data_IF_367590534417
#
_entry.id   IF_367590534417
#
_cell.length_a   1.000
_cell.length_b   1.000
_cell.length_c   1.000
_cell.angle_alpha   90.00
_cell.angle_beta   90.00
_cell.angle_gamma   90.00
#
_symmetry.space_group_name_H-M   'P 1'
#
loop_
_entity.id
_entity.type
_entity.pdbx_description
1 polymer ?
#
# COMPACT_ATOMS: atom_id res chain seq x y z
N UNK A 1 10.90 -38.40 56.83
CA UNK A 1 10.93 -36.91 56.54
C UNK A 1 9.56 -36.01 56.24
N UNK A 2 8.98 -35.19 56.68
CA UNK A 2 8.62 -33.79 56.40
C UNK A 2 7.47 -33.60 55.40
N UNK A 3 6.18 -32.81 55.65
CA UNK A 3 6.06 -31.98 56.42
C UNK A 3 6.11 -30.29 56.29
N UNK A 4 4.35 -30.24 55.69
CA UNK A 4 3.51 -29.16 55.78
C UNK A 4 4.47 -27.34 55.38
N UNK A 5 3.63 -26.81 54.78
CA UNK A 5 2.87 -25.41 55.17
C UNK A 5 3.30 -24.28 54.07
N UNK A 6 2.77 -23.48 53.91
CA UNK A 6 2.55 -22.41 53.05
C UNK A 6 2.70 -20.64 53.65
N UNK A 7 2.66 -19.81 53.02
CA UNK A 7 2.40 -18.45 53.81
C UNK A 7 2.77 -17.51 52.05
N UNK A 8 1.44 -16.40 52.02
CA UNK A 8 1.13 -15.88 51.07
C UNK A 8 1.82 -14.12 50.46
N UNK A 9 1.71 -13.68 49.24
CA UNK A 9 0.91 -12.25 49.76
C UNK A 9 -0.15 -12.26 49.02
N UNK A 10 -1.16 -10.99 49.83
CA UNK A 10 -2.71 -10.79 49.46
C UNK A 10 -2.45 -9.52 48.09
N UNK A 11 -3.65 -9.59 47.38
CA UNK A 11 -3.34 -7.88 46.60
C UNK A 11 -5.09 -8.00 46.30
N UNK A 12 -6.00 -7.23 47.08
CA UNK A 12 -7.32 -7.14 47.19
C UNK A 12 -7.81 -6.69 45.95
N UNK A 13 -9.09 -7.17 44.90
CA UNK A 13 -10.30 -6.94 44.01
C UNK A 13 -10.87 -5.34 45.11
N UNK A 14 -10.82 -4.37 44.58
CA UNK A 14 -12.27 -3.02 45.00
C UNK A 14 -12.81 -2.54 43.79
N UNK A 15 -13.87 -3.09 43.38
CA UNK A 15 -15.10 -2.75 42.76
C UNK A 15 -15.78 -1.69 42.95
N UNK A 16 -15.42 -0.31 42.71
CA UNK A 16 -16.16 1.09 42.98
C UNK A 16 -17.28 2.12 42.45
N UNK A 17 -18.34 1.51 42.44
CA UNK A 17 -19.79 1.58 42.69
C UNK A 17 -19.48 2.87 42.06
N UNK A 18 -20.97 3.28 40.60
CA UNK A 18 -21.53 3.88 40.49
C UNK A 18 -21.93 4.63 41.74
N UNK A 19 -22.41 6.17 41.31
CA UNK A 19 -23.11 7.06 42.64
C UNK A 19 -23.72 8.51 41.52
N UNK A 20 -24.56 8.10 41.32
CA UNK A 20 -25.48 9.06 40.35
C UNK A 20 -25.65 10.42 41.56
N UNK A 21 -25.72 12.04 41.29
CA UNK A 21 -26.26 13.01 42.31
C UNK A 21 -26.49 13.75 40.27
N UNK A 22 -28.13 14.04 40.99
CA UNK A 22 -29.14 14.61 41.52
C UNK A 22 -29.43 15.99 41.22
N UNK A 23 -30.24 16.02 40.11
CA UNK A 23 -31.12 17.20 39.92
C UNK A 23 -31.19 18.16 41.47
N UNK A 24 -30.77 19.00 41.07
CA UNK A 24 -32.15 20.18 42.32
C UNK A 24 -32.29 21.29 41.52
N UNK A 25 -33.29 21.90 41.35
CA UNK A 25 -33.98 22.79 41.18
C UNK A 25 -34.37 23.86 41.82
N UNK A 26 -34.04 25.09 41.41
CA UNK A 26 -34.43 26.52 41.90
C UNK A 26 -35.23 27.32 41.20
N UNK A 27 -36.41 27.57 41.33
CA UNK A 27 -37.17 28.22 41.13
C UNK A 27 -37.56 29.56 41.71
N UNK A 28 -37.44 31.27 41.11
CA UNK A 28 -38.23 31.92 41.57
C UNK A 28 -38.38 33.08 40.64
N UNK A 29 -39.54 33.76 40.39
CA UNK A 29 -40.02 34.37 39.10
C UNK A 29 -39.48 35.99 39.02
N UNK A 30 -39.38 36.45 37.62
CA UNK A 30 -40.76 36.97 36.89
C UNK A 30 -39.99 37.60 35.64
N UNK A 31 -41.20 38.30 34.90
CA UNK A 31 -41.30 39.15 33.80
C UNK A 31 -40.67 38.77 32.33
N UNK A 32 -42.11 38.93 31.72
CA UNK A 32 -41.91 38.77 30.17
C UNK A 32 -41.02 39.33 29.39
N UNK A 33 -40.31 39.07 28.51
CA UNK A 33 -40.04 39.52 26.87
C UNK A 33 -39.82 38.55 25.87
N UNK A 34 -40.34 38.41 25.10
CA UNK A 34 -40.02 37.88 23.88
C UNK A 34 -38.69 38.07 22.71
N UNK A 35 -37.65 37.50 22.38
CA UNK A 35 -37.59 37.44 21.13
C UNK A 35 -35.93 36.31 20.54
N UNK A 36 -36.21 35.90 19.67
CA UNK A 36 -35.23 35.50 19.00
C UNK A 36 -34.45 34.20 19.46
N UNK A 37 -33.78 33.01 18.40
CA UNK A 37 -33.42 32.15 18.70
C UNK A 37 -31.99 32.40 18.30
N UNK A 38 -30.72 32.03 19.08
CA UNK A 38 -29.46 32.50 18.93
C UNK A 38 -28.77 31.28 18.64
N UNK A 39 -28.73 31.48 16.61
CA UNK A 39 -28.07 30.42 15.94
C UNK A 39 -26.65 30.75 16.63
N UNK A 40 -25.72 29.40 17.07
CA UNK A 40 -24.65 28.94 17.44
C UNK A 40 -23.92 28.45 16.21
N UNK A 41 -23.43 29.78 15.30
CA UNK A 41 -21.95 29.50 14.32
C UNK A 41 -21.36 28.66 14.77
N UNK A 42 -21.08 27.54 14.81
CA UNK A 42 -20.19 27.29 14.07
C UNK A 42 -19.70 26.78 12.74
N UNK A 43 -19.12 28.47 12.93
CA UNK A 43 -18.08 28.39 11.80
C UNK A 43 -16.63 28.12 11.67
N UNK A 44 -16.46 26.91 10.86
CA UNK A 44 -15.26 26.11 10.33
C UNK A 44 -14.49 27.02 9.74
N UNK A 45 -13.30 27.27 10.34
CA UNK A 45 -12.60 28.33 9.11
C UNK A 45 -12.29 27.62 8.11
N UNK A 46 -12.35 28.56 7.02
CA UNK A 46 -12.58 28.48 5.59
C UNK A 46 -11.69 27.42 4.93
N UNK A 47 -10.14 27.19 5.68
CA UNK A 47 -8.89 26.47 5.21
C UNK A 47 -9.31 25.09 5.68
N UNK A 48 -10.33 24.61 6.41
CA UNK A 48 -10.65 23.28 6.12
C UNK A 48 -11.43 22.81 4.98
N UNK A 49 -11.98 23.67 4.02
CA UNK A 49 -12.45 23.45 2.98
C UNK A 49 -11.55 23.02 1.74
N UNK A 50 -9.88 23.64 2.04
CA UNK A 50 -9.30 22.71 0.64
C UNK A 50 -8.68 21.33 1.20
N UNK A 51 -8.72 20.79 2.24
CA UNK A 51 -8.37 19.82 2.72
C UNK A 51 -8.70 18.03 1.71
N UNK A 52 -10.03 18.32 1.72
CA UNK A 52 -11.14 17.00 2.02
C UNK A 52 -10.98 17.16 0.09
N UNK A 53 -11.69 17.89 -0.63
CA UNK A 53 -11.75 17.17 -2.06
C UNK A 53 -10.20 16.93 -3.21
N UNK A 54 -9.17 17.37 -2.72
CA UNK A 54 -8.05 16.54 -2.96
C UNK A 54 -7.69 15.11 -2.84
N UNK A 55 -8.29 14.53 -1.67
CA UNK A 55 -8.13 13.03 -1.09
C UNK A 55 -9.22 12.16 -2.36
N UNK A 56 -10.34 12.54 -2.72
CA UNK A 56 -11.25 11.92 -3.62
C UNK A 56 -10.73 11.99 -5.18
N UNK A 57 -9.77 12.94 -5.53
CA UNK A 57 -9.52 13.07 -6.79
C UNK A 57 -8.03 11.92 -7.01
N UNK A 58 -7.18 11.67 -5.54
CA UNK A 58 -6.25 11.23 -5.75
C UNK A 58 -6.53 9.43 -5.87
N UNK A 59 -7.81 9.32 -5.03
CA UNK A 59 -8.26 7.82 -5.45
C UNK A 59 -8.79 7.68 -6.94
N UNK A 60 -9.48 8.47 -7.19
CA UNK A 60 -9.83 8.01 -9.01
C UNK A 60 -8.43 8.27 -9.58
N UNK A 61 -8.02 8.94 -9.59
CA UNK A 61 -5.88 8.91 -10.23
C UNK A 61 -5.68 7.12 -10.17
N UNK A 62 -5.71 6.60 -9.07
CA UNK A 62 -5.83 5.49 -8.15
C UNK A 62 -6.47 4.55 -9.04
N UNK A 63 -7.26 4.77 -9.15
CA UNK A 63 -8.98 3.53 -9.57
C UNK A 63 -8.23 3.55 -11.22
N UNK A 64 -8.22 1.96 -11.61
CA UNK A 64 -8.04 1.81 -13.18
C UNK A 64 -9.28 2.04 -14.15
N UNK A 65 -9.28 2.98 -15.02
CA UNK A 65 -10.19 2.89 -15.73
C UNK A 65 -10.28 1.90 -16.85
N UNK A 66 -11.60 0.91 -16.86
CA UNK A 66 -11.43 -0.27 -18.07
C UNK A 66 -11.63 0.57 -19.04
N UNK A 67 -10.75 1.11 -19.98
CA UNK A 67 -11.05 1.49 -21.09
C UNK A 67 -9.64 0.41 -22.17
N UNK A 68 -10.69 -0.84 -22.86
CA UNK A 68 -10.01 -1.43 -24.15
C UNK A 68 -8.80 0.01 -24.52
N UNK A 69 -7.97 -0.60 -24.94
CA UNK A 69 -7.32 0.15 -26.40
C UNK A 69 -5.81 -0.65 -26.32
N UNK A 70 -5.84 -1.67 -27.31
CA UNK A 70 -5.43 -2.98 -27.58
C UNK A 70 -4.08 -2.00 -28.37
N UNK A 71 -2.97 -1.97 -27.90
CA UNK A 71 -1.98 -1.85 -28.65
C UNK A 71 -1.15 -3.41 -28.90
N UNK A 72 -1.56 -3.53 -30.29
CA UNK A 72 -0.38 -5.08 -31.08
C UNK A 72 1.05 -4.40 -30.63
N UNK A 73 2.02 -4.85 -30.53
CA UNK A 73 3.30 -4.51 -30.07
C UNK A 73 4.02 -6.10 -30.68
N UNK A 74 4.06 -6.42 -32.04
CA UNK A 74 4.86 -7.58 -32.46
C UNK A 74 5.76 -7.50 -31.79
N UNK A 75 5.78 -9.00 -31.42
CA UNK A 75 6.98 -9.07 -30.34
C UNK A 75 8.05 -9.68 -30.83
N UNK A 76 9.51 -9.78 -31.07
CA UNK A 76 10.28 -10.87 -31.22
C UNK A 76 10.24 -12.20 -30.17
N UNK A 77 9.99 -13.28 -30.38
CA UNK A 77 9.15 -14.69 -30.38
C UNK A 77 10.86 -14.54 -29.16
N UNK A 78 10.90 -13.98 -28.05
CA UNK A 78 11.97 -14.83 -26.55
C UNK A 78 11.64 -16.11 -26.59
N UNK A 79 12.71 -16.90 -26.35
CA UNK A 79 13.09 -17.89 -26.88
C UNK A 79 13.60 -18.13 -25.38
N UNK A 80 12.60 -18.95 -23.73
CA UNK A 80 12.90 -19.34 -23.01
C UNK A 80 13.04 -20.61 -23.04
N UNK A 81 14.56 -21.17 -22.58
CA UNK A 81 14.42 -22.67 -22.53
C UNK A 81 14.71 -23.12 -20.94
N UNK A 82 14.53 -22.10 -19.84
CA UNK A 82 14.82 -22.38 -18.64
C UNK A 82 14.15 -21.55 -17.73
N UNK A 83 14.57 -21.83 -16.11
CA UNK A 83 14.48 -21.22 -15.18
C UNK A 83 15.60 -20.05 -15.31
N UNK A 84 16.48 -20.18 -15.59
CA UNK A 84 17.58 -19.35 -15.53
C UNK A 84 17.54 -18.27 -16.54
N UNK A 85 17.15 -18.99 -17.88
CA UNK A 85 16.84 -17.71 -18.41
C UNK A 85 15.76 -16.43 -18.44
N UNK A 86 14.54 -16.83 -17.73
CA UNK A 86 13.79 -16.13 -16.69
C UNK A 86 14.57 -16.05 -15.82
N UNK A 87 15.16 -16.08 -15.03
CA UNK A 87 15.96 -15.34 -13.82
C UNK A 87 16.87 -13.93 -14.75
N UNK A 88 17.56 -14.05 -15.43
CA UNK A 88 18.04 -13.30 -16.78
C UNK A 88 17.69 -11.99 -17.11
N UNK A 89 16.35 -12.17 -17.51
CA UNK A 89 15.16 -11.62 -17.82
C UNK A 89 14.56 -10.67 -16.94
N UNK A 90 14.71 -11.12 -15.62
CA UNK A 90 14.04 -10.48 -14.30
C UNK A 90 15.17 -9.33 -13.75
N UNK A 91 16.44 -9.92 -13.64
CA UNK A 91 17.36 -9.15 -14.13
C UNK A 91 17.79 -7.66 -14.39
N UNK A 92 17.51 -7.95 -16.13
CA UNK A 92 17.80 -7.24 -16.73
C UNK A 92 16.02 -5.91 -16.63
N UNK A 93 15.26 -6.63 -16.07
CA UNK A 93 13.81 -5.47 -15.97
C UNK A 93 14.30 -4.60 -14.79
N UNK A 94 15.02 -5.43 -13.91
CA UNK A 94 15.18 -4.95 -12.77
C UNK A 94 16.00 -3.59 -12.73
N UNK A 95 17.21 -4.38 -13.43
CA UNK A 95 18.42 -3.11 -13.95
C UNK A 95 17.80 -1.77 -14.62
N UNK A 96 16.24 -1.98 -15.27
CA UNK A 96 15.42 -1.07 -16.16
C UNK A 96 14.38 -0.38 -15.50
N UNK A 97 14.71 -0.83 -14.00
CA UNK A 97 13.77 0.03 -13.36
C UNK A 97 12.19 -0.43 -13.31
N UNK A 98 12.10 -1.82 -13.78
CA UNK A 98 10.62 -1.96 -14.68
C UNK A 98 9.20 -1.40 -14.15
N UNK A 99 9.43 -1.41 -12.45
CA UNK A 99 8.42 -1.11 -11.83
C UNK A 99 8.27 0.08 -11.83
N UNK A 100 8.66 1.37 -11.99
CA UNK A 100 8.99 2.35 -12.02
C UNK A 100 9.36 3.46 -13.45
N UNK A 101 8.98 2.66 -14.23
CA UNK A 101 9.47 2.95 -15.92
C UNK A 101 8.58 2.19 -16.75
N UNK A 102 7.62 1.06 -16.19
CA UNK A 102 6.51 0.44 -16.96
C UNK A 102 6.95 -0.42 -17.86
N UNK A 103 8.03 -0.64 -18.08
CA UNK A 103 8.70 -0.93 -19.14
C UNK A 103 9.46 -2.24 -18.92
N UNK A 104 8.87 -3.75 -18.69
CA UNK A 104 9.09 -4.89 -18.76
C UNK A 104 9.12 -5.76 -19.70
N UNK A 105 9.28 -6.86 -19.74
CA UNK A 105 9.55 -8.10 -20.80
C UNK A 105 8.15 -8.86 -20.46
N UNK A 106 6.83 -8.47 -20.91
CA UNK A 106 5.96 -9.06 -21.22
C UNK A 106 5.86 -10.27 -21.62
N UNK A 107 6.35 -10.72 -22.42
CA UNK A 107 6.33 -12.23 -23.36
C UNK A 107 7.02 -13.39 -22.21
N UNK A 108 7.90 -12.99 -21.04
CA UNK A 108 7.93 -13.75 -20.11
C UNK A 108 6.98 -14.59 -19.04
N UNK A 109 6.08 -13.56 -19.74
CA UNK A 109 4.45 -14.34 -18.41
C UNK A 109 3.44 -14.76 -19.41
N UNK A 110 2.67 -15.42 -18.79
CA UNK A 110 1.00 -15.77 -19.19
C UNK A 110 0.14 -14.96 -19.44
N UNK A 111 -0.36 -14.64 -20.63
CA UNK A 111 -1.54 -13.76 -20.93
C UNK A 111 -2.47 -13.32 -19.99
N UNK A 112 -2.71 -14.69 -19.27
CA UNK A 112 -3.83 -14.70 -17.65
C UNK A 112 -3.04 -14.55 -16.79
N UNK A 113 -1.77 -14.06 -16.64
CA UNK A 113 -0.74 -13.97 -15.17
C UNK A 113 -1.83 -13.48 -14.13
N UNK A 114 -1.55 -13.55 -12.91
CA UNK A 114 -1.97 -12.99 -11.60
C UNK A 114 -1.19 -12.32 -11.58
N UNK A 115 -1.77 -11.51 -10.87
CA UNK A 115 -0.68 -10.16 -10.08
C UNK A 115 -1.42 -9.86 -8.83
N UNK A 116 -0.95 -10.25 -7.87
CA UNK A 116 -1.48 -9.52 -6.27
C UNK A 116 -0.25 -8.86 -5.49
N UNK A 117 -0.66 -7.88 -4.37
CA UNK A 117 0.27 -7.65 -3.46
C UNK A 117 -0.60 -7.03 -2.38
N UNK A 118 -0.31 -7.06 -1.12
CA UNK A 118 -0.73 -6.50 -0.20
C UNK A 118 -2.10 -5.62 -0.25
N UNK A 119 -2.42 -4.94 -1.27
CA UNK A 119 -3.47 -4.23 -1.54
C UNK A 119 -4.69 -4.81 -2.47
N UNK A 120 -4.45 -5.34 -3.48
CA UNK A 120 -5.06 -5.91 -4.65
C UNK A 120 -4.50 -6.96 -5.20
N UNK A 121 -5.65 -7.76 -6.23
CA UNK A 121 -5.31 -8.82 -7.23
C UNK A 121 -5.98 -8.48 -8.22
N UNK A 122 -5.75 -8.78 -8.83
CA UNK A 122 -6.51 -8.70 -10.56
C UNK A 122 -5.44 -9.92 -11.36
N UNK A 123 -6.02 -10.26 -12.49
CA UNK A 123 -5.62 -10.86 -13.67
C UNK A 123 -5.22 -10.23 -14.94
N UNK A 124 -4.11 -10.66 -15.42
CA UNK A 124 -3.54 -10.58 -16.99
C UNK A 124 -2.38 -9.41 -16.97
N UNK A 125 -1.68 -9.98 -17.80
CA UNK A 125 -0.32 -9.16 -18.23
C UNK A 125 -0.88 -7.76 -19.03
N UNK A 126 -1.70 -7.47 -19.69
CA UNK A 126 -2.08 -6.35 -20.54
C UNK A 126 -2.88 -5.10 -19.40
N UNK A 127 -3.30 -5.52 -18.57
CA UNK A 127 -3.60 -5.08 -17.68
C UNK A 127 -2.74 -4.23 -16.60
N UNK A 128 -1.86 -5.00 -16.52
CA UNK A 128 -0.47 -5.29 -15.30
C UNK A 128 0.19 -3.89 -16.08
N UNK A 129 0.18 -4.03 -17.15
CA UNK A 129 1.40 -3.07 -17.94
C UNK A 129 0.90 -1.92 -18.07
N UNK A 130 -0.56 -2.29 -18.37
CA UNK A 130 -1.32 -0.43 -18.24
C UNK A 130 -0.94 0.23 -17.21
N UNK A 131 -1.57 -0.58 -15.84
CA UNK A 131 -1.55 -0.06 -14.92
C UNK A 131 -0.04 0.33 -14.37
N UNK A 132 0.90 -0.56 -14.31
CA UNK A 132 2.53 0.31 -14.35
C UNK A 132 2.28 2.01 -15.13
N UNK A 133 2.00 1.66 -16.52
CA UNK A 133 2.19 2.91 -17.39
C UNK A 133 1.17 4.44 -16.99
N UNK A 134 0.11 3.64 -16.03
CA UNK A 134 -0.41 4.56 -15.37
C UNK A 134 0.18 5.74 -14.25
N UNK A 135 1.08 4.86 -13.40
CA UNK A 135 1.68 5.16 -12.17
C UNK A 135 2.68 6.10 -12.63
N UNK A 136 3.70 6.01 -13.58
CA UNK A 136 4.78 6.25 -14.43
C UNK A 136 5.15 7.51 -13.84
N UNK A 137 3.90 8.72 -14.55
CA UNK A 137 3.96 10.15 -14.27
C UNK A 137 4.07 11.01 -12.65
N UNK A 138 3.44 9.91 -11.85
CA UNK A 138 3.62 10.21 -10.14
C UNK A 138 5.10 10.05 -9.72
N UNK A 139 6.26 9.39 -10.03
CA UNK A 139 7.28 8.87 -9.93
C UNK A 139 8.12 10.20 -9.85
N UNK A 140 8.92 10.93 -9.21
CA UNK A 140 10.13 11.37 -8.60
C UNK A 140 11.16 10.98 -8.36
N UNK A 141 12.21 10.86 -8.94
CA UNK A 141 13.49 10.61 -8.05
C UNK A 141 13.12 9.03 -7.99
N UNK A 142 13.17 8.03 -8.69
CA UNK A 142 12.79 6.60 -7.99
C UNK A 142 14.07 5.99 -8.58
N UNK A 143 14.17 5.00 -7.20
CA UNK A 143 15.09 3.90 -7.31
C UNK A 143 14.53 2.32 -6.55
N UNK A 144 14.41 1.68 -7.43
CA UNK A 144 14.38 0.40 -7.25
C UNK A 144 15.56 -0.66 -7.38
N UNK A 145 16.22 -1.22 -6.46
CA UNK A 145 17.06 -2.35 -6.33
C UNK A 145 16.89 -3.47 -6.21
N UNK A 146 17.33 -4.71 -7.12
CA UNK A 146 17.73 -5.48 -6.93
C UNK A 146 18.66 -6.44 -5.65
N UNK A 147 17.90 -6.64 -4.91
CA UNK A 147 19.27 -7.55 -3.46
C UNK A 147 19.28 -8.96 -3.70
N UNK A 148 18.29 -9.55 -4.09
CA UNK A 148 18.45 -10.74 -4.27
C UNK A 148 17.80 -11.48 -5.53
N UNK A 149 18.08 -12.11 -6.55
CA UNK A 149 17.30 -13.77 -6.61
C UNK A 149 18.03 -14.79 -6.84
N UNK A 150 16.38 -16.01 -6.28
CA UNK A 150 16.95 -17.17 -6.55
C UNK A 150 15.98 -17.87 -7.29
N UNK A 151 16.50 -19.04 -6.95
CA UNK A 151 15.23 -20.13 -7.62
C UNK A 151 14.51 -20.48 -6.46
N UNK A 152 13.67 -20.66 -5.99
CA UNK A 152 12.44 -21.49 -5.25
C UNK A 152 12.85 -22.93 -5.14
N UNK A 153 12.88 -23.08 -3.77
CA UNK A 153 13.12 -24.69 -3.76
C UNK A 153 12.08 -25.92 -3.39
N UNK A 154 10.28 -25.50 -4.53
CA UNK A 154 9.37 -26.24 -4.41
C UNK A 154 9.89 -27.58 -5.33
N UNK A 155 10.01 -28.70 -4.86
CA UNK A 155 9.81 -29.99 -5.91
C UNK A 155 8.69 -30.09 -6.89
N UNK A 156 7.99 -29.23 -6.90
CA UNK A 156 6.57 -29.28 -7.69
C UNK A 156 6.57 -28.27 -8.71
N UNK A 157 6.99 -26.72 -8.33
CA UNK A 157 6.51 -25.59 -9.15
C UNK A 157 7.83 -24.80 -9.14
N UNK A 158 8.06 -24.68 -10.77
CA UNK A 158 9.61 -23.96 -10.99
C UNK A 158 8.61 -22.12 -10.67
N UNK A 159 9.95 -22.03 -9.24
CA UNK A 159 9.42 -20.73 -8.85
C UNK A 159 10.64 -19.87 -9.25
N UNK A 160 10.35 -18.32 -8.59
CA UNK A 160 11.59 -17.41 -8.59
C UNK A 160 11.62 -16.40 -7.55
N UNK A 161 12.01 -16.22 -6.72
CA UNK A 161 11.94 -15.10 -5.94
C UNK A 161 12.91 -14.18 -6.03
N UNK A 162 12.34 -13.17 -6.09
CA UNK A 162 13.40 -11.56 -6.17
C UNK A 162 13.12 -10.65 -4.66
N UNK A 163 14.16 -10.16 -3.97
CA UNK A 163 14.07 -9.24 -2.85
C UNK A 163 14.71 -8.10 -3.80
N UNK A 164 14.17 -7.14 -3.39
CA UNK A 164 14.28 -5.69 -3.53
C UNK A 164 13.70 -4.82 -3.03
N UNK A 165 14.66 -3.41 -3.12
CA UNK A 165 14.06 -2.24 -2.29
C UNK A 165 13.76 -1.02 -3.09
N UNK A 166 12.48 -0.83 -2.93
CA UNK A 166 12.03 0.70 -3.14
C UNK A 166 12.15 1.91 -2.82
N UNK A 167 12.39 2.51 -3.80
CA UNK A 167 11.97 4.06 -3.05
C UNK A 167 12.03 5.56 -4.24
N UNK A 168 11.34 6.23 -3.71
CA UNK A 168 10.95 7.18 -4.41
C UNK A 168 10.01 8.67 -4.26
N UNK A 169 10.48 9.70 -4.67
CA UNK A 169 9.09 11.00 -3.94
C UNK A 169 7.80 10.47 -5.61
N UNK A 170 6.98 11.12 -4.28
CA UNK A 170 5.59 11.34 -5.54
C UNK A 170 5.61 12.75 -6.13
N UNK A 171 4.99 13.03 -6.99
CA UNK A 171 4.54 14.50 -7.86
C UNK A 171 3.64 14.86 -6.96
N UNK A 172 3.56 15.77 -5.69
CA UNK A 172 2.03 15.98 -5.19
C UNK A 172 2.38 17.02 -4.29
N UNK A 173 1.46 17.84 -3.90
CA UNK A 173 1.95 19.25 -3.24
C UNK A 173 2.89 19.08 -2.16
N UNK A 174 2.62 17.65 -1.50
CA UNK A 174 3.43 17.70 -0.15
C UNK A 174 4.45 16.62 -0.16
N UNK A 175 5.22 16.24 -1.46
CA UNK A 175 6.26 15.45 -2.00
C UNK A 175 6.50 14.10 -1.30
N UNK A 176 5.41 12.86 -1.01
CA UNK A 176 5.57 12.35 0.26
C UNK A 176 7.06 11.40 -0.37
N UNK A 177 7.35 10.75 0.42
CA UNK A 177 8.64 9.94 0.51
C UNK A 177 7.93 8.30 0.67
N UNK A 178 8.11 7.55 0.01
CA UNK A 178 7.48 6.12 -0.41
C UNK A 178 9.25 5.72 -0.17
N UNK A 179 8.96 4.61 1.08
CA UNK A 179 10.23 3.79 1.11
C UNK A 179 9.83 2.26 1.56
N UNK A 180 10.18 0.71 0.91
CA UNK A 180 9.27 0.10 1.18
C UNK A 180 10.84 -1.02 0.66
N UNK A 181 10.83 -1.88 1.26
CA UNK A 181 11.44 -3.50 1.05
C UNK A 181 10.29 -4.62 0.75
N UNK A 182 10.75 -5.49 0.02
CA UNK A 182 9.64 -6.02 -0.60
C UNK A 182 10.18 -7.22 -1.47
N UNK A 183 9.31 -8.41 -1.30
CA UNK A 183 9.97 -9.88 -1.90
C UNK A 183 8.77 -9.74 -3.42
N UNK A 184 8.94 -10.63 -4.42
CA UNK A 184 7.85 -10.67 -5.77
C UNK A 184 8.50 -12.14 -5.84
N UNK A 185 7.25 -12.87 -5.65
CA UNK A 185 7.28 -14.55 -6.04
C UNK A 185 7.17 -14.69 -7.44
N UNK A 186 7.49 -15.21 -8.26
CA UNK A 186 7.10 -15.40 -10.04
C UNK A 186 7.21 -17.22 -9.94
N UNK A 187 5.80 -17.09 -10.07
CA UNK A 187 5.65 -18.97 -10.92
C UNK A 187 5.35 -19.29 -11.95
N UNK A 188 6.20 -20.22 -11.91
CA UNK A 188 6.57 -20.79 -13.38
C UNK A 188 5.84 -21.90 -14.00
N UNK A 189 4.73 -22.17 -15.13
CA UNK A 189 4.49 -23.05 -15.87
C UNK A 189 5.77 -24.20 -15.96
N UNK A 190 4.69 -25.25 -17.15
CA UNK A 190 5.73 -26.34 -17.99
C UNK A 190 6.39 -25.45 -19.00
N UNK A 191 6.03 -24.69 -19.66
CA UNK A 191 6.66 -23.70 -20.37
C UNK A 191 7.44 -22.48 -20.28
N UNK A 192 7.71 -22.21 -18.84
CA UNK A 192 8.38 -21.67 -18.35
C UNK A 192 7.49 -19.93 -18.46
N UNK A 193 6.74 -20.13 -18.30
CA UNK A 193 5.84 -18.49 -18.05
C UNK A 193 5.33 -18.24 -16.79
N UNK A 194 5.76 -16.96 -16.66
CA UNK A 194 4.71 -16.50 -14.98
C UNK A 194 3.67 -16.61 -14.90
N UNK A 195 2.90 -17.90 -14.42
CA UNK A 195 1.30 -17.80 -14.36
C UNK A 195 0.78 -16.83 -13.19
N UNK A 196 1.74 -16.80 -12.05
CA UNK A 196 1.49 -15.61 -11.16
C UNK A 196 2.99 -14.70 -10.49
N UNK A 197 2.40 -13.71 -10.56
CA UNK A 197 3.62 -12.73 -9.75
C UNK A 197 2.68 -11.83 -8.53
N UNK A 198 3.56 -12.15 -7.32
CA UNK A 198 2.77 -12.00 -6.02
C UNK A 198 3.81 -11.49 -5.01
N UNK A 199 3.63 -10.60 -4.74
CA UNK A 199 4.23 -9.28 -4.08
C UNK A 199 3.76 -9.37 -2.51
N UNK A 200 4.66 -9.12 -1.56
CA UNK A 200 4.94 -8.87 -0.23
C UNK A 200 6.16 -7.81 0.18
N UNK A 201 5.55 -7.15 1.26
CA UNK A 201 5.84 -5.88 1.50
C UNK A 201 7.00 -6.20 2.96
N UNK A 202 7.60 -5.78 3.66
CA UNK A 202 8.03 -5.71 4.65
C UNK A 202 7.10 -4.48 5.73
N UNK A 203 6.04 -3.60 5.18
CA UNK A 203 5.57 -2.90 6.20
C UNK A 203 4.02 -3.26 5.69
N UNK A 204 3.00 -3.20 6.44
CA UNK A 204 1.42 -3.34 6.52
C UNK A 204 1.33 -2.69 4.79
N UNK A 205 0.00 -2.81 4.34
CA UNK A 205 -0.37 -2.46 3.13
C UNK A 205 -0.98 -0.58 3.70
N UNK A 206 -1.55 -1.04 5.04
CA UNK A 206 -1.97 0.62 5.11
C UNK A 206 -0.77 1.58 6.16
N UNK A 207 0.02 0.67 6.22
CA UNK A 207 1.51 1.80 6.13
C UNK A 207 2.12 2.20 5.14
N UNK A 208 2.27 1.12 4.43
CA UNK A 208 2.52 1.73 2.41
C UNK A 208 1.73 2.87 2.20
N UNK A 209 0.46 2.56 2.28
CA UNK A 209 -0.44 3.60 1.87
C UNK A 209 -0.57 4.96 2.62
N UNK A 210 0.04 4.99 3.92
CA UNK A 210 -0.02 6.14 5.02
C UNK A 210 1.09 6.92 4.42
N UNK A 211 2.33 6.32 3.70
CA UNK A 211 3.63 7.12 3.00
C UNK A 211 3.25 8.12 2.52
N UNK A 212 2.08 7.75 1.56
CA UNK A 212 1.38 8.50 0.27
C UNK A 212 1.14 10.15 0.67
N UNK A 213 0.58 9.56 1.96
CA UNK A 213 -0.36 11.08 2.60
C UNK A 213 0.51 11.58 3.87
N UNK A 214 1.84 10.99 4.13
CA UNK A 214 2.69 11.92 4.54
C UNK A 214 3.55 12.46 3.99
N UNK A 215 3.73 14.24 4.49
CA UNK A 215 4.70 15.18 3.72
C UNK A 215 6.11 14.37 4.09
N UNK A 216 7.01 14.79 3.10
CA UNK A 216 8.75 14.64 3.36
C UNK A 216 8.83 15.91 3.77
N UNK A 217 9.72 15.30 5.11
CA UNK A 217 10.38 16.71 5.40
C UNK A 217 11.96 16.77 4.76
N UNK A 218 11.93 17.94 4.25
CA UNK A 218 12.86 18.35 3.55
C UNK A 218 13.87 18.93 4.85
N UNK A 219 14.66 18.26 5.19
CA UNK A 219 15.80 19.22 5.98
C UNK A 219 16.10 20.06 5.12
N UNK A 220 16.33 21.47 5.81
CA UNK A 220 16.52 22.69 5.37
C UNK A 220 18.43 22.86 5.44
N UNK A 221 18.79 22.09 3.88
CA UNK A 221 20.18 21.92 3.51
C UNK A 221 20.42 23.55 3.16
N UNK A 222 21.35 23.78 4.29
CA UNK A 222 21.37 25.54 4.15
C UNK A 222 22.94 25.36 3.49
#
# INVERSE_FOLDING_TARGET
MAGISSINPTATLASKRIRGIRCCSSGELDSQKKNKPMATTNRTPQFLKLAVSGVTELLRVLSPPNKEIGNNEDGDEISVSGVDDVIMILKSDYENAYFVTGIFTSAIYAEDCIFEDPTIRFQGTELYSRNLKLLVPFFDSPSIGLTNIEKGASSETNSVRATWKLRTYLKFPWRPLISIDGQTVYELDNNFKIMRHSESWNVSALEAIGQIFTPSIEGSGD
#
